data_IF_140552620689
#
_entry.id   IF_140552620689
#
_cell.length_a   1.000
_cell.length_b   1.000
_cell.length_c   1.000
_cell.angle_alpha   90.00
_cell.angle_beta   90.00
_cell.angle_gamma   90.00
#
_symmetry.space_group_name_H-M   'P 1'
#
loop_
_entity.id
_entity.type
_entity.pdbx_description
1 polymer ?
#
# COMPACT_ATOMS: atom_id res chain seq x y z
N UNK A 1 -18.65 4.05 -18.83
CA UNK A 1 -17.77 4.34 -19.29
C UNK A 1 -17.41 4.70 -17.34
N UNK A 2 -17.66 5.91 -17.20
CA UNK A 2 -17.50 6.69 -16.02
C UNK A 2 -18.07 6.04 -14.63
N UNK A 3 -18.98 5.59 -14.79
CA UNK A 3 -19.42 4.56 -13.25
C UNK A 3 -18.55 3.72 -13.20
N UNK A 4 -17.93 2.70 -13.72
CA UNK A 4 -16.95 1.87 -13.68
C UNK A 4 -15.50 2.72 -13.17
N UNK A 5 -14.91 3.61 -13.54
CA UNK A 5 -13.81 4.63 -12.94
C UNK A 5 -14.15 4.46 -11.55
N UNK A 6 -15.38 5.49 -11.64
CA UNK A 6 -15.61 6.25 -9.91
C UNK A 6 -15.74 4.98 -9.16
N UNK A 7 -15.98 3.62 -9.48
CA UNK A 7 -16.30 2.42 -8.70
C UNK A 7 -15.18 1.85 -8.09
N UNK A 8 -14.18 1.06 -9.48
CA UNK A 8 -12.78 1.63 -9.04
C UNK A 8 -12.00 1.97 -7.95
N UNK A 9 -11.95 3.12 -8.55
CA UNK A 9 -11.19 4.59 -7.40
C UNK A 9 -11.87 4.04 -5.97
N UNK A 10 -13.33 4.02 -5.89
CA UNK A 10 -14.21 3.87 -4.81
C UNK A 10 -13.27 2.26 -4.10
N UNK A 11 -13.44 1.73 -4.31
CA UNK A 11 -12.90 0.17 -3.69
C UNK A 11 -11.11 0.15 -3.31
N UNK A 12 -10.66 1.16 -4.74
CA UNK A 12 -9.07 1.31 -4.17
C UNK A 12 -8.71 2.23 -3.00
N UNK A 13 -9.61 3.22 -3.06
CA UNK A 13 -9.23 3.96 -1.61
C UNK A 13 -10.03 2.99 -0.11
N UNK A 14 -10.79 2.09 -0.43
CA UNK A 14 -11.69 0.91 0.55
C UNK A 14 -10.49 0.30 0.86
N UNK A 15 -10.05 -0.24 -0.11
CA UNK A 15 -8.82 -1.55 0.35
C UNK A 15 -7.55 -0.99 1.06
N UNK A 16 -6.99 0.17 0.61
CA UNK A 16 -6.25 1.38 0.85
C UNK A 16 -6.29 1.44 2.80
N UNK A 17 -7.45 1.88 2.74
CA UNK A 17 -7.71 2.20 4.52
C UNK A 17 -7.54 1.10 5.41
N UNK A 18 -7.92 -0.15 4.82
CA UNK A 18 -7.77 -1.61 5.08
C UNK A 18 -6.57 -2.01 5.49
N UNK A 19 -5.61 -1.95 4.06
CA UNK A 19 -3.93 -2.25 4.39
C UNK A 19 -3.69 -1.31 5.20
N UNK A 20 -3.70 -0.38 5.27
CA UNK A 20 -3.32 0.82 6.37
C UNK A 20 -3.62 0.30 8.09
N UNK A 21 -4.66 -0.04 8.07
CA UNK A 21 -4.79 -0.69 9.38
C UNK A 21 -4.16 -2.06 9.69
N UNK A 22 -4.44 -2.24 8.50
CA UNK A 22 -3.54 -4.09 8.98
C UNK A 22 -2.31 -4.18 8.79
N UNK A 23 -1.17 -2.97 8.36
CA UNK A 23 0.25 -2.83 8.83
C UNK A 23 0.28 -1.92 10.05
N UNK A 24 -0.47 -1.47 10.59
CA UNK A 24 -0.46 -1.10 12.00
C UNK A 24 -0.46 -2.47 13.09
N UNK A 25 -0.99 -2.94 12.18
CA UNK A 25 -1.27 -4.34 13.29
C UNK A 25 -0.03 -5.27 12.90
N UNK A 26 0.29 -5.70 11.66
CA UNK A 26 1.36 -6.34 11.55
C UNK A 26 2.89 -5.34 12.24
N UNK A 27 2.89 -4.39 12.16
CA UNK A 27 3.83 -3.45 13.13
C UNK A 27 4.13 -3.82 14.51
N UNK A 28 3.05 -4.02 15.36
CA UNK A 28 2.76 -4.33 16.55
C UNK A 28 3.36 -5.77 16.70
N UNK A 29 2.69 -6.73 15.78
CA UNK A 29 3.05 -8.23 15.46
C UNK A 29 4.71 -8.12 15.83
N UNK A 30 5.85 -8.00 14.49
CA UNK A 30 6.92 -7.51 14.51
C UNK A 30 7.43 -7.42 15.49
N UNK A 31 7.19 -6.30 16.12
CA UNK A 31 7.81 -5.62 17.37
C UNK A 31 7.68 -6.75 18.59
N UNK A 32 6.55 -7.91 18.82
CA UNK A 32 6.26 -8.40 19.61
C UNK A 32 7.02 -9.83 19.56
N UNK A 33 7.47 -9.87 18.24
CA UNK A 33 7.96 -11.30 17.57
C UNK A 33 9.52 -10.68 18.25
N UNK A 34 10.09 -9.22 17.53
CA UNK A 34 11.42 -9.05 17.91
C UNK A 34 11.46 -9.26 18.97
N UNK A 35 10.84 -8.74 19.96
CA UNK A 35 10.98 -8.82 21.69
C UNK A 35 11.26 -10.00 22.14
N UNK A 36 10.31 -11.40 22.01
CA UNK A 36 10.54 -12.59 21.95
C UNK A 36 12.02 -13.24 21.58
N UNK A 37 11.79 -13.10 20.23
CA UNK A 37 13.62 -13.46 19.89
C UNK A 37 14.95 -12.91 20.55
N UNK A 38 15.22 -11.24 20.65
CA UNK A 38 15.67 -11.31 21.46
C UNK A 38 15.51 -11.12 22.99
N UNK A 39 14.45 -11.63 23.38
CA UNK A 39 14.80 -12.12 24.93
C UNK A 39 14.76 -10.91 25.95
N UNK A 40 13.88 -9.65 25.37
CA UNK A 40 13.81 -8.27 25.95
C UNK A 40 12.42 -8.30 25.99
N UNK A 41 12.31 -7.37 27.34
CA UNK A 41 10.59 -7.12 27.75
C UNK A 41 9.80 -6.64 27.19
N UNK A 42 9.38 -7.56 26.67
CA UNK A 42 8.17 -6.61 26.02
C UNK A 42 6.98 -4.95 26.42
N UNK A 43 7.12 -4.15 25.09
CA UNK A 43 6.73 -3.12 25.39
C UNK A 43 5.45 -3.06 26.46
N UNK A 44 5.38 -1.94 26.92
CA UNK A 44 3.97 -1.79 28.07
C UNK A 44 3.15 -1.68 27.47
N UNK A 45 2.72 -0.84 26.05
CA UNK A 45 1.35 -0.53 25.23
C UNK A 45 1.08 -2.19 24.88
N UNK A 46 1.99 -3.00 24.39
CA UNK A 46 1.96 -4.08 23.70
C UNK A 46 1.30 -5.69 25.04
N UNK A 47 1.85 -5.31 26.65
CA UNK A 47 1.52 -5.92 27.01
C UNK A 47 0.13 -6.88 27.17
N UNK A 48 -0.91 -5.73 27.41
CA UNK A 48 -2.24 -6.55 27.56
C UNK A 48 -2.90 -6.74 26.13
N UNK A 49 -2.42 -6.56 24.57
CA UNK A 49 -3.20 -7.17 23.49
C UNK A 49 -1.77 -8.15 23.41
N UNK A 50 -0.73 -8.68 24.02
CA UNK A 50 0.34 -9.63 23.86
C UNK A 50 -0.37 -11.30 23.56
N UNK A 51 -1.16 -11.66 24.17
CA UNK A 51 -1.36 -12.73 24.01
C UNK A 51 -2.70 -12.68 22.70
N UNK A 52 -3.52 -11.80 22.31
CA UNK A 52 -4.37 -11.53 21.12
C UNK A 52 -3.03 -11.78 19.91
N UNK A 53 -2.57 -11.20 19.80
CA UNK A 53 -1.35 -10.33 18.94
C UNK A 53 -0.65 -11.61 18.52
N UNK A 54 -0.27 -12.87 19.53
CA UNK A 54 0.64 -14.08 19.67
C UNK A 54 -1.18 -14.64 18.95
N UNK A 55 -1.51 -15.23 19.62
CA UNK A 55 -2.65 -16.18 18.56
C UNK A 55 -2.78 -15.86 17.35
N UNK A 56 -3.13 -14.79 16.71
CA UNK A 56 -3.37 -13.85 15.31
C UNK A 56 -1.85 -14.49 14.87
N UNK A 57 -0.80 -14.10 15.17
CA UNK A 57 0.62 -14.22 14.75
C UNK A 57 0.51 -15.56 14.26
N UNK A 58 0.15 -16.27 15.10
CA UNK A 58 -0.01 -18.18 14.90
C UNK A 58 -0.88 -18.53 13.46
N UNK A 59 -1.55 -17.59 13.32
CA UNK A 59 -2.72 -18.06 12.34
C UNK A 59 -1.75 -17.19 10.80
N UNK A 60 -1.04 -16.70 11.01
CA UNK A 60 -0.26 -15.56 9.72
C UNK A 60 0.88 -16.66 9.25
N UNK A 61 0.26 -17.13 8.04
CA UNK A 61 0.65 -17.85 7.20
C UNK A 61 2.10 -17.73 6.44
N UNK A 62 2.93 -18.22 6.49
CA UNK A 62 4.28 -17.05 5.65
C UNK A 62 4.39 -17.16 4.14
N UNK A 63 3.48 -16.26 3.73
CA UNK A 63 3.57 -15.65 2.44
C UNK A 63 2.38 -16.36 1.20
N UNK A 64 1.53 -17.11 1.78
CA UNK A 64 0.55 -17.60 0.96
C UNK A 64 -0.45 -16.00 -0.59
N UNK A 65 0.16 -14.75 -0.08
CA UNK A 65 -0.24 -14.17 -1.15
C UNK A 65 0.92 -12.98 -0.91
N UNK A 66 1.89 -13.13 -1.81
CA UNK A 66 3.00 -12.10 -1.72
C UNK A 66 2.34 -10.70 -1.89
N UNK A 67 3.91 -10.13 -1.21
CA UNK A 67 3.47 -8.86 -0.80
C UNK A 67 3.48 -8.22 -1.93
N UNK A 68 1.79 -7.87 -2.31
CA UNK A 68 1.25 -7.06 -3.64
C UNK A 68 1.67 -5.72 -2.95
N UNK A 69 2.56 -4.96 -3.11
CA UNK A 69 3.19 -3.59 -2.50
C UNK A 69 2.65 -2.42 -3.45
N UNK A 70 2.25 -1.71 -2.38
CA UNK A 70 1.19 -0.80 -2.77
C UNK A 70 1.71 0.08 -4.19
N UNK A 71 3.15 0.32 -4.57
CA UNK A 71 3.23 0.53 -5.80
C UNK A 71 2.96 -0.36 -7.32
N UNK A 72 2.69 -1.58 -6.83
CA UNK A 72 2.17 -2.69 -7.50
C UNK A 72 0.89 -2.53 -7.97
N UNK A 73 -0.50 -2.04 -7.39
CA UNK A 73 -1.86 -2.38 -7.60
C UNK A 73 -1.58 -0.92 -8.54
N UNK A 74 -1.07 0.34 -9.13
CA UNK A 74 -1.68 1.24 -9.68
C UNK A 74 -0.87 1.10 -11.35
N UNK A 75 0.45 0.38 -11.02
CA UNK A 75 0.98 0.04 -12.12
C UNK A 75 1.41 -1.64 -12.50
N UNK A 76 0.16 -2.34 -11.93
CA UNK A 76 0.33 -3.49 -11.81
C UNK A 76 0.60 -3.70 -13.52
N UNK A 77 -0.07 -3.46 -14.28
CA UNK A 77 0.19 -3.65 -15.57
C UNK A 77 1.23 -3.28 -16.40
N UNK A 78 2.28 -2.63 -15.96
CA UNK A 78 3.36 -2.00 -15.84
C UNK A 78 4.25 -3.07 -16.78
N UNK A 79 4.72 -2.78 -17.99
CA UNK A 79 5.29 -3.53 -19.25
C UNK A 79 4.38 -4.89 -20.32
N UNK A 80 3.03 -4.63 -19.95
CA UNK A 80 2.22 -5.34 -20.34
C UNK A 80 1.81 -4.94 -21.70
N UNK A 81 1.47 -3.52 -21.69
CA UNK A 81 1.18 -2.09 -22.99
C UNK A 81 2.09 -1.09 -23.08
N UNK A 82 2.46 -0.88 -23.62
CA UNK A 82 2.99 0.76 -24.13
C UNK A 82 2.73 2.14 -23.96
N UNK A 83 2.49 2.97 -22.48
CA UNK A 83 2.01 3.15 -22.50
C UNK A 83 1.58 4.75 -23.28
N UNK A 84 0.91 5.39 -23.33
CA UNK A 84 0.13 6.30 -24.24
C UNK A 84 0.08 7.50 -23.91
N UNK A 85 1.37 8.59 -23.41
CA UNK A 85 1.44 9.48 -22.52
C UNK A 85 0.92 10.72 -23.15
N UNK A 86 0.27 11.83 -23.04
CA UNK A 86 0.04 13.40 -23.55
C UNK A 86 0.35 14.42 -23.16
N UNK A 87 1.22 14.79 -23.76
CA UNK A 87 1.73 15.90 -23.18
C UNK A 87 1.12 17.48 -23.46
N UNK A 88 0.06 18.46 -22.70
CA UNK A 88 -0.24 18.98 -22.56
C UNK A 88 0.03 20.48 -22.32
N UNK A 89 -0.26 22.15 -22.47
CA UNK A 89 0.32 23.24 -22.40
C UNK A 89 -0.88 23.61 -21.62
N UNK A 90 -1.00 25.28 -21.29
CA UNK A 90 -1.69 26.39 -20.44
C UNK A 90 -2.77 26.44 -21.54
N UNK A 91 -3.88 27.00 -21.72
CA UNK A 91 -4.93 27.28 -22.49
C UNK A 91 -4.08 28.48 -22.81
N UNK A 92 -3.79 28.87 -22.63
CA UNK A 92 -2.81 30.38 -23.57
C UNK A 92 -1.18 30.29 -23.04
N UNK A 93 -0.38 29.74 -23.84
CA UNK A 93 1.18 29.05 -23.55
C UNK A 93 2.00 29.84 -24.67
N UNK A 94 2.80 30.73 -24.36
CA UNK A 94 3.71 31.16 -24.68
C UNK A 94 4.56 30.50 -26.02
N UNK A 95 5.46 31.44 -26.85
CA UNK A 95 5.88 30.82 -27.94
C UNK A 95 6.96 29.59 -27.43
N UNK A 96 7.68 30.16 -26.54
CA UNK A 96 9.11 28.75 -26.09
C UNK A 96 8.38 28.00 -25.32
N UNK A 97 6.90 28.07 -24.25
CA UNK A 97 6.38 26.97 -24.05
C UNK A 97 6.26 26.10 -25.04
N UNK A 98 5.42 26.34 -26.11
CA UNK A 98 5.24 25.65 -27.31
C UNK A 98 5.74 25.02 -28.26
N UNK A 99 7.28 25.51 -27.81
CA UNK A 99 8.93 24.79 -28.21
C UNK A 99 8.94 23.94 -27.12
N UNK A 100 8.98 24.26 -26.11
CA UNK A 100 9.48 23.21 -24.94
C UNK A 100 8.05 21.71 -24.78
N UNK A 101 7.18 22.10 -24.67
CA UNK A 101 5.95 21.05 -25.25
C UNK A 101 6.51 20.15 -26.41
N UNK A 102 7.12 20.37 -27.42
CA UNK A 102 7.41 19.36 -28.77
C UNK A 102 8.66 18.94 -28.79
#
# INVERSE_FOLDING_TARGET
>A
MLRRQARLRREYVYRKSIEQRQKTIEDKKKRLTEAINENRKIPTDLRDDALKLQQQADWDDAGGQGIISAEDDEYRWAGVEDPKVIITTSHDPSSKLKQFSK
#
